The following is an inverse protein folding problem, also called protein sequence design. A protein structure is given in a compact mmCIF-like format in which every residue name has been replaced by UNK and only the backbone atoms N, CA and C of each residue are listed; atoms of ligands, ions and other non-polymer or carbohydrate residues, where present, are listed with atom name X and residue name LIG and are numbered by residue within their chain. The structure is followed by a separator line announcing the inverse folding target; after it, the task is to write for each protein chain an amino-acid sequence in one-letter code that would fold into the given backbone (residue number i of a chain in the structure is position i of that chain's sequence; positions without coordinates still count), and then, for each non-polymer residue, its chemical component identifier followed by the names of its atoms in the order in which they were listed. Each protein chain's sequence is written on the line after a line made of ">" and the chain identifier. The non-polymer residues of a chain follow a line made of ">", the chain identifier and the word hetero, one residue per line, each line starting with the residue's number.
data_IF_837764676511
#
_entry.id   IF_837764676511
#
_cell.length_a   1.000
_cell.length_b   1.000
_cell.length_c   1.000
_cell.angle_alpha   90.00
_cell.angle_beta   90.00
_cell.angle_gamma   90.00
#
_symmetry.space_group_name_H-M   'P 1'
#
loop_
_entity.id
_entity.type
_entity.pdbx_description
1 polymer ?
#
# COMPACT_ATOMS: atom_id res chain seq x y z
N UNK A 1 -3.62 -1.08 0.51
CA UNK A 1 -4.34 -0.30 0.55
C UNK A 1 -5.89 -1.09 1.03
N UNK A 2 -6.06 -0.07 2.77
CA UNK A 2 -7.10 -0.73 3.72
C UNK A 2 -8.57 -0.51 3.09
N UNK A 3 -9.80 -0.60 3.11
CA UNK A 3 -11.05 -0.35 3.10
C UNK A 3 -11.81 0.31 4.43
N UNK A 4 -12.74 1.12 4.60
CA UNK A 4 -13.04 1.03 5.73
C UNK A 4 -14.25 2.09 5.88
N UNK A 5 -14.74 2.56 6.55
CA UNK A 5 -15.71 3.31 7.28
C UNK A 5 -15.71 4.07 8.60
N UNK A 6 -16.24 5.01 8.04
CA UNK A 6 -16.37 5.81 9.50
C UNK A 6 -17.77 6.10 10.28
N UNK A 7 -18.37 6.02 11.89
CA UNK A 7 -19.74 5.53 12.27
C UNK A 7 -19.50 6.90 13.82
N UNK A 8 -20.76 6.78 13.54
CA UNK A 8 -21.11 7.26 15.16
C UNK A 8 -22.47 6.84 15.90
N UNK A 9 -23.13 7.33 16.59
CA UNK A 9 -24.14 7.32 17.09
C UNK A 9 -25.81 6.88 16.33
N UNK A 10 -25.26 8.01 15.17
CA UNK A 10 -25.93 7.88 14.05
C UNK A 10 -26.58 6.70 13.22
N UNK A 11 -25.68 5.57 12.99
CA UNK A 11 -25.86 4.49 12.44
C UNK A 11 -26.72 3.78 13.23
N UNK A 12 -27.37 3.94 14.47
CA UNK A 12 -28.00 3.37 16.01
C UNK A 12 -27.54 1.73 16.38
N UNK A 13 -27.63 1.65 17.57
CA UNK A 13 -27.24 0.43 18.48
C UNK A 13 -27.59 -0.97 17.49
N UNK A 14 -28.19 -1.28 16.50
CA UNK A 14 -28.30 -2.18 16.01
C UNK A 14 -27.20 -2.70 14.72
N UNK A 15 -26.29 -1.02 14.37
CA UNK A 15 -25.49 -1.30 13.19
C UNK A 15 -24.89 -2.29 13.52
N UNK A 16 -24.57 -3.33 12.23
CA UNK A 16 -23.59 -3.68 12.08
C UNK A 16 -22.21 -3.66 11.40
N UNK A 17 -21.10 -3.84 11.66
CA UNK A 17 -19.97 -4.06 11.28
C UNK A 17 -19.46 -4.47 10.15
N UNK A 18 -20.15 -5.67 9.70
CA UNK A 18 -19.64 -6.70 8.81
C UNK A 18 -19.61 -6.08 7.52
N UNK A 19 -20.04 -4.52 6.95
CA UNK A 19 -19.70 -4.01 6.12
C UNK A 19 -18.81 -2.88 5.83
N UNK A 20 -17.80 -2.74 7.16
CA UNK A 20 -16.71 -1.85 7.66
C UNK A 20 -15.62 -1.90 6.31
N UNK A 21 -15.25 -3.29 5.86
CA UNK A 21 -14.40 -4.03 4.90
C UNK A 21 -12.97 -4.13 6.40
N UNK A 22 -11.56 -3.72 6.18
CA UNK A 22 -10.72 -3.70 7.29
C UNK A 22 -10.70 -2.91 8.00
N UNK A 23 -11.19 -1.68 7.96
CA UNK A 23 -11.06 -0.60 9.55
C UNK A 23 -12.57 0.19 9.54
N UNK A 24 -12.34 0.72 10.47
CA UNK A 24 -13.63 1.51 11.28
C UNK A 24 -13.08 2.59 12.35
N UNK A 25 -13.77 3.81 11.86
CA UNK A 25 -12.98 4.69 13.00
C UNK A 25 -14.46 5.32 13.63
N UNK A 26 -14.43 5.84 14.50
CA UNK A 26 -15.34 5.56 15.76
C UNK A 26 -16.11 7.25 16.55
N UNK A 27 -16.88 7.74 16.17
CA UNK A 27 -17.00 8.51 17.33
C UNK A 27 -16.74 8.38 18.75
N UNK A 28 -16.04 9.26 19.67
CA UNK A 28 -15.34 9.11 20.43
C UNK A 28 -16.13 10.79 21.33
N UNK A 29 -16.18 11.78 21.15
CA UNK A 29 -15.97 12.46 21.90
C UNK A 29 -16.21 14.01 20.99
N UNK A 30 -17.41 14.82 21.80
CA UNK A 30 -17.09 16.26 21.16
C UNK A 30 -17.03 17.20 21.89
N UNK A 31 -16.20 18.23 21.61
CA UNK A 31 -16.36 19.16 22.42
C UNK A 31 -15.49 19.04 24.00
N UNK A 32 -15.87 19.40 25.16
CA UNK A 32 -15.42 19.13 26.03
C UNK A 32 -16.74 18.50 27.00
N UNK A 33 -18.27 18.20 26.17
CA UNK A 33 -18.75 17.67 27.49
C UNK A 33 -19.63 16.27 27.11
N UNK A 34 -19.31 15.94 25.60
CA UNK A 34 -19.84 14.91 25.00
C UNK A 34 -19.28 14.00 24.40
N UNK A 35 -19.76 12.58 25.12
CA UNK A 35 -19.30 10.92 24.71
C UNK A 35 -19.95 10.95 23.84
N UNK A 36 -19.92 9.79 22.71
CA UNK A 36 -21.11 8.82 22.00
C UNK A 36 -21.17 7.94 22.77
N UNK A 37 -22.37 7.78 22.85
CA UNK A 37 -22.87 6.55 23.74
C UNK A 37 -22.72 5.50 22.82
N UNK A 38 -22.45 4.86 21.59
CA UNK A 38 -22.17 3.81 20.79
C UNK A 38 -20.92 3.79 20.61
N UNK A 39 -19.97 4.45 20.98
CA UNK A 39 -18.61 4.16 20.71
C UNK A 39 -17.83 3.24 21.61
N UNK A 40 -17.84 2.89 22.52
CA UNK A 40 -17.70 1.62 23.27
C UNK A 40 -18.06 0.21 22.91
N UNK A 41 -19.61 0.56 22.58
CA UNK A 41 -20.27 -0.94 21.89
C UNK A 41 -19.51 -1.18 20.47
N UNK A 42 -19.74 -0.45 19.47
CA UNK A 42 -18.71 -0.68 18.17
C UNK A 42 -17.62 -0.70 18.14
N UNK A 43 -16.62 0.07 19.09
CA UNK A 43 -15.27 -0.26 19.62
C UNK A 43 -15.11 -1.86 19.84
N UNK A 44 -15.97 -2.26 20.80
CA UNK A 44 -15.71 -3.69 21.80
C UNK A 44 -16.25 -4.65 19.87
N UNK A 45 -17.47 -4.56 19.32
CA UNK A 45 -17.54 -4.90 18.05
C UNK A 45 -16.44 -5.34 17.37
N UNK A 46 -15.68 -3.81 16.90
CA UNK A 46 -14.64 -3.98 15.72
C UNK A 46 -13.90 -4.86 16.08
N UNK A 47 -13.35 -5.08 17.82
CA UNK A 47 -12.42 -6.02 18.34
C UNK A 47 -12.89 -7.17 18.33
N UNK A 48 -13.99 -7.59 18.32
CA UNK A 48 -13.94 -8.84 17.98
C UNK A 48 -14.30 -9.78 16.84
N UNK A 49 -14.48 -8.25 15.83
CA UNK A 49 -14.11 -8.85 14.23
C UNK A 49 -12.87 -8.60 13.74
N UNK A 50 -11.88 -8.26 14.78
CA UNK A 50 -10.45 -8.23 14.20
C UNK A 50 -10.26 -7.31 13.12
N UNK A 51 -11.43 -5.95 13.52
CA UNK A 51 -10.75 -5.15 12.40
C UNK A 51 -10.04 -4.21 12.78
N UNK A 52 -9.51 -3.31 11.97
CA UNK A 52 -8.77 -2.14 12.34
C UNK A 52 -9.08 -1.09 12.97
N UNK A 53 -8.98 -0.42 14.46
CA UNK A 53 -9.96 0.82 14.78
C UNK A 53 -9.10 2.35 15.02
N UNK A 54 -10.01 2.68 14.75
CA UNK A 54 -9.97 4.58 15.10
C UNK A 54 -10.96 5.01 15.87
N UNK A 55 -10.59 5.87 16.79
CA UNK A 55 -11.60 6.97 17.70
C UNK A 55 -11.17 8.03 17.37
N UNK A 56 -12.64 9.21 17.06
CA UNK A 56 -12.27 10.70 16.87
C UNK A 56 -13.26 11.25 17.57
N UNK A 57 -12.33 12.55 18.23
CA UNK A 57 -12.62 13.95 18.62
C UNK A 57 -13.25 14.65 17.44
N UNK A 58 -15.02 15.04 17.85
CA UNK A 58 -15.15 16.39 16.56
C UNK A 58 -15.25 17.49 17.66
N UNK A 59 -13.86 18.50 16.82
CA UNK A 59 -13.73 19.88 17.60
C UNK A 59 -15.05 20.58 17.20
N UNK A 60 -14.86 21.60 18.43
CA UNK A 60 -15.59 22.22 18.82
C UNK A 60 -15.00 23.81 19.25
N UNK A 61 -14.27 24.44 18.36
CA UNK A 61 -13.73 25.37 18.60
C UNK A 61 -14.67 26.70 18.73
N UNK A 62 -15.94 26.85 17.76
CA UNK A 62 -17.05 27.60 17.94
C UNK A 62 -17.77 27.53 19.14
N UNK A 63 -17.31 26.76 20.49
CA UNK A 63 -17.64 26.63 21.85
C UNK A 63 -16.86 27.81 23.00
N UNK A 64 -15.87 27.89 21.99
CA UNK A 64 -14.34 29.20 22.59
C UNK A 64 -13.62 28.14 23.47
N UNK A 65 -13.86 26.62 23.13
CA UNK A 65 -12.80 25.85 24.09
C UNK A 65 -11.11 26.24 23.22
N UNK A 66 -10.34 25.70 24.36
CA UNK A 66 -8.69 25.66 23.58
C UNK A 66 -8.62 24.30 23.10
N UNK A 67 -7.67 24.02 22.08
CA UNK A 67 -7.30 22.72 21.47
C UNK A 67 -6.80 22.13 22.66
N UNK A 68 -5.82 22.61 23.97
CA UNK A 68 -5.47 21.31 25.05
C UNK A 68 -6.98 21.32 25.61
N UNK A 69 -7.75 22.00 25.85
CA UNK A 69 -9.32 21.23 26.95
C UNK A 69 -9.93 19.91 26.29
N UNK A 70 -9.92 20.71 24.96
CA UNK A 70 -10.89 19.35 24.18
C UNK A 70 -9.85 18.13 23.95
N UNK A 71 -8.94 18.28 23.94
CA UNK A 71 -7.81 17.18 23.91
C UNK A 71 -7.38 16.42 25.16
N UNK A 72 -7.70 17.22 26.11
CA UNK A 72 -8.06 16.34 27.91
C UNK A 72 -9.35 15.62 27.91
N UNK A 73 -10.18 15.97 27.55
CA UNK A 73 -11.51 15.72 27.54
C UNK A 73 -11.66 14.43 26.43
N UNK A 74 -10.81 14.63 25.19
CA UNK A 74 -10.83 13.38 24.22
C UNK A 74 -10.02 12.56 24.84
N UNK A 75 -8.51 12.48 25.83
CA UNK A 75 -7.95 11.57 26.24
C UNK A 75 -8.46 10.49 27.38
N UNK A 76 -9.23 11.66 28.66
CA UNK A 76 -9.22 11.43 29.36
C UNK A 76 -10.90 10.23 29.25
N UNK A 77 -11.83 10.08 28.27
CA UNK A 77 -12.29 9.36 27.62
C UNK A 77 -12.38 8.13 26.77
N UNK A 78 -10.81 7.96 25.89
CA UNK A 78 -10.07 7.21 24.96
C UNK A 78 -9.39 6.23 26.00
N UNK A 79 -9.19 6.42 27.17
CA UNK A 79 -7.76 5.40 27.85
C UNK A 79 -8.02 4.13 27.50
N UNK A 80 -8.66 3.38 27.20
CA UNK A 80 -8.61 2.06 26.93
C UNK A 80 -8.62 1.78 25.16
N UNK A 81 -8.42 2.64 24.43
CA UNK A 81 -8.35 2.48 23.57
C UNK A 81 -6.79 2.83 22.73
N UNK A 82 -6.27 3.86 23.82
CA UNK A 82 -4.71 4.24 23.29
C UNK A 82 -3.84 2.68 23.24
N UNK A 83 -3.17 2.98 21.88
CA UNK A 83 -2.10 2.22 21.77
C UNK A 83 -2.83 1.09 20.60
N UNK A 84 -4.28 0.56 20.72
CA UNK A 84 -4.89 -0.23 19.92
C UNK A 84 -5.23 0.68 18.75
N UNK A 85 -6.17 2.02 18.35
CA UNK A 85 -6.89 2.86 17.78
C UNK A 85 -6.31 4.01 17.44
N UNK A 86 -6.10 4.22 16.28
CA UNK A 86 -5.95 5.52 15.76
C UNK A 86 -6.62 6.78 16.20
N UNK A 87 -5.82 7.73 16.48
CA UNK A 87 -6.01 9.03 17.29
C UNK A 87 -7.15 9.79 16.31
N UNK A 88 -7.47 10.50 16.38
CA UNK A 88 -8.35 11.61 15.30
C UNK A 88 -8.83 12.68 15.57
N UNK A 89 -8.13 13.62 15.11
CA UNK A 89 -9.00 15.60 15.35
C UNK A 89 -9.68 15.52 14.04
N UNK A 90 -11.01 15.29 14.03
CA UNK A 90 -11.78 15.45 13.48
C UNK A 90 -12.37 17.27 13.30
N UNK A 91 -11.98 18.30 12.58
CA UNK A 91 -12.21 19.42 12.44
C UNK A 91 -12.82 19.83 11.20
N UNK A 92 -14.23 20.50 11.56
CA UNK A 92 -15.00 20.77 10.44
C UNK A 92 -15.63 21.65 10.93
N UNK A 93 -16.16 22.36 11.85
CA UNK A 93 -16.14 23.37 12.69
C UNK A 93 -15.37 25.03 12.70
N UNK A 94 -15.73 25.59 12.25
CA UNK A 94 -15.06 27.15 12.02
C UNK A 94 -15.00 27.58 13.80
N UNK A 95 -14.15 28.67 14.26
CA UNK A 95 -12.56 29.13 13.07
C UNK A 95 -12.07 28.11 13.30
N UNK A 96 -11.30 27.80 11.85
CA UNK A 96 -9.95 27.19 11.49
C UNK A 96 -9.10 27.88 11.83
N UNK A 97 -7.98 26.96 12.34
CA UNK A 97 -6.65 27.37 13.04
C UNK A 97 -5.68 26.31 12.85
N UNK A 98 -4.23 26.69 12.59
CA UNK A 98 -3.52 25.66 12.69
C UNK A 98 -2.72 25.38 13.92
N UNK A 99 -2.59 26.41 14.87
CA UNK A 99 -2.33 26.75 16.34
C UNK A 99 -3.01 26.27 16.88
N UNK A 100 -4.55 26.23 16.96
CA UNK A 100 -5.74 25.55 17.56
C UNK A 100 -5.44 23.84 17.46
N UNK A 101 -5.07 23.11 15.94
CA UNK A 101 -5.27 21.80 15.77
C UNK A 101 -3.98 21.81 16.29
N UNK A 102 -2.98 22.43 16.20
CA UNK A 102 -1.74 21.79 16.97
C UNK A 102 -1.18 21.86 18.04
N UNK A 103 -2.05 22.77 18.61
CA UNK A 103 -2.13 22.40 20.08
C UNK A 103 -2.95 21.45 20.95
N UNK A 104 -4.24 20.94 20.46
CA UNK A 104 -4.83 19.40 20.43
C UNK A 104 -3.65 18.78 20.12
N UNK A 105 -3.52 18.63 18.88
CA UNK A 105 -2.78 17.08 18.84
C UNK A 105 -1.44 16.97 19.55
N UNK A 106 -0.94 18.13 19.82
CA UNK A 106 0.14 18.37 20.40
C UNK A 106 0.03 18.01 22.06
N UNK A 107 -1.22 18.36 22.70
CA UNK A 107 -1.58 17.65 23.90
C UNK A 107 -2.03 16.02 24.09
N UNK A 108 -2.52 15.76 23.06
CA UNK A 108 -2.77 14.54 22.85
C UNK A 108 -1.69 13.64 22.78
N UNK A 109 -0.62 14.11 21.94
CA UNK A 109 0.80 13.50 22.31
C UNK A 109 1.19 13.30 23.17
N UNK A 110 1.17 14.56 24.46
CA UNK A 110 2.61 14.63 25.43
C UNK A 110 1.22 13.68 26.56
N UNK A 111 0.29 13.27 26.07
CA UNK A 111 -0.44 12.25 27.06
C UNK A 111 -0.16 11.60 27.08
N UNK A 112 -0.51 10.81 25.38
CA UNK A 112 -0.40 9.29 24.99
C UNK A 112 0.62 9.05 24.24
N UNK A 113 1.87 9.65 24.01
CA UNK A 113 2.72 9.38 22.90
C UNK A 113 2.53 9.15 21.37
N UNK A 114 1.41 9.22 21.39
CA UNK A 114 0.84 9.32 20.11
C UNK A 114 0.05 10.37 19.28
N UNK A 115 0.70 10.83 17.95
CA UNK A 115 0.40 11.88 17.52
C UNK A 115 -0.96 11.49 16.92
N UNK A 116 -2.25 12.56 16.99
CA UNK A 116 -3.03 11.92 16.53
C UNK A 116 -3.13 12.64 14.82
N UNK A 117 -4.48 11.59 13.61
CA UNK A 117 -4.43 12.60 12.71
C UNK A 117 -5.23 13.80 12.52
N UNK A 118 -5.21 14.24 11.59
CA UNK A 118 -6.15 15.33 11.26
C UNK A 118 -7.10 14.66 10.39
N UNK A 119 -8.33 14.98 10.28
CA UNK A 119 -9.40 15.20 9.56
C UNK A 119 -10.25 16.59 9.13
N UNK A 120 -10.27 16.89 7.98
CA UNK A 120 -11.12 17.70 7.44
C UNK A 120 -11.24 17.78 6.11
N UNK A 121 -12.60 18.27 5.28
CA UNK A 121 -12.65 17.96 3.99
C UNK A 121 -11.42 18.66 3.14
N UNK A 122 -11.64 18.71 2.19
CA UNK A 122 -10.30 19.15 0.70
C UNK A 122 -10.03 20.69 1.07
N UNK A 123 -11.47 21.64 1.32
CA UNK A 123 -11.34 23.16 0.70
C UNK A 123 -10.80 23.42 1.89
N UNK A 124 -11.30 22.97 3.45
CA UNK A 124 -10.54 23.01 4.33
C UNK A 124 -8.66 23.13 4.51
N UNK A 125 -8.45 21.88 4.10
CA UNK A 125 -6.84 21.48 3.88
C UNK A 125 -5.98 22.36 2.74
N UNK A 126 -7.16 23.19 1.80
CA UNK A 126 -6.38 24.07 1.08
C UNK A 126 -6.62 25.59 1.63
N UNK A 127 -7.73 25.88 2.44
CA UNK A 127 -7.75 26.84 2.92
C UNK A 127 -7.61 27.83 4.11
N UNK A 128 -6.36 26.85 4.58
CA UNK A 128 -5.46 26.76 6.20
C UNK A 128 -4.13 26.51 5.43
N UNK A 129 -3.16 27.56 6.26
CA UNK A 129 -1.75 26.93 6.18
C UNK A 129 -1.47 25.99 7.44
N UNK A 130 -1.87 24.47 7.37
CA UNK A 130 -1.50 23.76 8.48
C UNK A 130 0.19 23.45 8.68
N UNK A 131 1.53 24.58 8.77
CA UNK A 131 2.39 24.67 8.98
C UNK A 131 3.01 23.99 10.44
N UNK A 132 2.27 23.82 10.97
CA UNK A 132 2.73 23.22 12.42
C UNK A 132 2.40 21.74 12.87
N UNK A 133 0.70 21.58 12.61
CA UNK A 133 0.38 20.35 12.54
C UNK A 133 0.44 19.27 11.20
N UNK A 134 0.72 19.46 10.13
CA UNK A 134 0.78 18.66 9.12
C UNK A 134 2.65 18.23 9.30
N UNK A 135 3.32 18.41 10.38
CA UNK A 135 4.81 18.38 10.70
C UNK A 135 4.55 17.28 11.24
N UNK A 136 3.43 16.78 12.13
CA UNK A 136 3.75 15.71 13.43
C UNK A 136 2.17 14.80 13.08
N UNK A 137 1.33 15.18 12.23
CA UNK A 137 0.13 14.22 12.18
C UNK A 137 -0.21 14.01 11.17
N UNK A 138 -1.04 12.49 10.73
CA UNK A 138 -1.35 12.30 9.38
C UNK A 138 -2.44 12.69 8.53
N UNK A 139 -2.79 12.89 7.77
CA UNK A 139 -4.00 13.61 7.00
C UNK A 139 -4.75 12.33 6.44
N UNK A 140 -6.19 12.89 7.24
CA UNK A 140 -6.97 11.91 6.74
C UNK A 140 -8.24 13.00 5.87
N UNK A 141 -8.39 13.02 4.55
CA UNK A 141 -8.62 13.89 3.69
C UNK A 141 -10.25 13.70 3.59
N UNK A 142 -11.54 14.52 3.32
CA UNK A 142 -12.83 14.00 3.03
C UNK A 142 -12.90 15.15 1.63
N UNK A 143 -13.18 14.14 0.50
CA UNK A 143 -13.28 14.92 -1.20
C UNK A 143 -14.58 13.54 -1.42
N UNK A 144 -15.89 14.11 -1.96
CA UNK A 144 -16.37 13.14 -2.47
C UNK A 144 -16.69 13.48 -3.89
N UNK A 145 -15.88 13.12 -5.04
CA UNK A 145 -16.24 12.84 -6.39
C UNK A 145 -17.44 12.14 -6.91
N UNK A 146 -18.28 13.16 -8.07
CA UNK A 146 -19.38 12.60 -7.98
C UNK A 146 -19.58 11.35 -8.26
N UNK A 147 -18.30 10.29 -9.11
CA UNK A 147 -18.75 9.32 -9.24
C UNK A 147 -18.56 8.34 -8.21
N UNK A 148 -18.40 8.85 -7.09
CA UNK A 148 -18.06 7.71 -6.12
C UNK A 148 -19.21 8.28 -4.96
N UNK A 149 -19.69 9.45 -5.06
CA UNK A 149 -20.45 9.70 -3.83
C UNK A 149 -22.21 9.58 -4.38
N UNK A 150 -21.86 8.61 -4.52
CA UNK A 150 -23.35 7.58 -4.52
C UNK A 150 -23.96 6.48 -3.64
N UNK A 151 -25.33 5.95 -3.84
CA UNK A 151 -25.71 4.89 -3.05
C UNK A 151 -24.60 3.83 -3.88
N UNK A 152 -24.03 3.00 -2.11
CA UNK A 152 -22.98 1.84 -2.83
C UNK A 152 -21.93 2.49 -3.97
N UNK A 153 -20.83 3.56 -3.68
CA UNK A 153 -20.21 3.47 -4.51
C UNK A 153 -19.19 2.37 -4.48
N UNK A 154 -17.95 1.93 -6.11
CA UNK A 154 -17.01 1.44 -6.23
C UNK A 154 -16.36 2.09 -5.24
N UNK A 155 -15.26 0.78 -4.95
CA UNK A 155 -13.82 1.70 -4.15
C UNK A 155 -13.04 1.94 -5.48
N UNK A 156 -12.72 3.33 -4.65
CA UNK A 156 -11.54 3.89 -5.74
C UNK A 156 -9.96 3.20 -5.58
N UNK A 157 -9.09 3.26 -6.47
CA UNK A 157 -7.72 3.64 -6.10
C UNK A 157 -7.17 4.74 -5.86
N UNK A 158 -6.05 4.11 -4.89
CA UNK A 158 -5.03 5.39 -4.52
C UNK A 158 -4.80 6.51 -5.26
N UNK A 159 -4.79 6.22 -7.01
CA UNK A 159 -4.56 7.17 -8.25
C UNK A 159 -6.25 8.22 -8.29
N UNK A 160 -6.82 7.81 -7.51
CA UNK A 160 -8.23 8.56 -8.06
C UNK A 160 -7.93 9.72 -7.16
N UNK A 161 -7.61 9.62 -6.12
CA UNK A 161 -7.90 10.84 -4.97
C UNK A 161 -6.97 11.79 -6.00
N UNK A 162 -7.86 13.00 -6.25
CA UNK A 162 -7.75 14.00 -7.09
C UNK A 162 -6.89 15.22 -6.20
N UNK A 163 -7.63 16.00 -4.92
CA UNK A 163 -7.68 16.61 -3.81
C UNK A 163 -6.45 16.86 -3.66
N UNK A 164 -5.68 18.51 -3.65
CA UNK A 164 -4.77 18.84 -3.37
C UNK A 164 -4.41 18.68 -1.85
N UNK A 165 -3.27 18.10 -0.97
CA UNK A 165 -3.23 17.96 0.06
C UNK A 165 -2.73 19.06 0.91
N UNK A 166 -2.25 19.78 0.34
CA UNK A 166 -2.04 21.49 1.11
C UNK A 166 -0.24 21.02 1.97
N UNK A 167 -0.16 21.17 2.57
CA UNK A 167 1.12 21.21 3.38
C UNK A 167 1.91 19.58 3.81
N UNK A 168 0.99 18.34 3.88
CA UNK A 168 1.27 17.63 4.12
C UNK A 168 2.16 16.57 2.61
N UNK A 169 3.08 15.91 2.79
CA UNK A 169 3.66 15.09 1.61
C UNK A 169 3.04 14.15 1.15
N UNK A 170 1.98 13.75 1.92
CA UNK A 170 0.98 12.53 1.43
C UNK A 170 -0.40 12.54 2.01
N UNK A 171 -1.57 11.71 1.92
CA UNK A 171 -2.28 11.79 2.67
C UNK A 171 -2.56 10.36 2.48
N UNK A 172 -3.08 9.81 4.30
CA UNK A 172 -3.00 8.75 4.44
C UNK A 172 -4.30 7.79 4.35
N UNK A 173 -5.61 8.74 4.94
CA UNK A 173 -6.65 7.99 4.90
C UNK A 173 -7.52 9.29 3.50
N UNK A 174 -8.60 8.50 3.19
CA UNK A 174 -9.25 9.53 2.25
C UNK A 174 -10.98 8.76 2.11
N UNK A 175 -11.75 9.77 2.27
CA UNK A 175 -13.13 9.25 3.01
C UNK A 175 -14.08 10.09 1.20
N UNK A 176 -14.11 8.85 0.78
CA UNK A 176 -14.50 9.66 -0.59
C UNK A 176 -16.01 9.16 -1.42
N UNK A 177 -16.80 9.32 0.12
CA UNK A 177 -18.32 8.99 -0.03
C UNK A 177 -18.97 9.21 1.34
N UNK A 178 -19.46 10.14 0.96
CA UNK A 178 -20.63 10.43 2.50
C UNK A 178 -21.81 10.39 1.64
N UNK A 179 -22.47 9.43 0.70
CA UNK A 179 -23.44 10.00 0.32
C UNK A 179 -24.71 9.60 0.93
N UNK A 180 -25.87 10.70 1.14
CA UNK A 180 -27.10 11.17 1.69
C UNK A 180 -27.17 9.64 2.21
N UNK A 181 -27.23 10.13 3.67
CA UNK A 181 -28.26 8.58 4.48
C UNK A 181 -27.70 7.35 4.16
N UNK A 182 -26.52 7.22 3.78
CA UNK A 182 -25.78 5.61 4.09
C UNK A 182 -24.64 5.54 4.80
N UNK A 183 -23.81 5.58 4.19
CA UNK A 183 -22.33 5.39 5.40
C UNK A 183 -21.01 5.66 4.93
N UNK A 184 -20.40 6.94 5.53
CA UNK A 184 -19.22 6.94 4.94
C UNK A 184 -18.22 5.98 4.60
N UNK A 185 -17.95 6.29 3.26
CA UNK A 185 -16.93 5.60 3.14
C UNK A 185 -15.10 5.90 2.93
N UNK A 186 -14.16 4.58 3.12
CA UNK A 186 -12.92 4.98 3.20
C UNK A 186 -11.86 4.43 2.44
N UNK A 187 -10.80 4.68 2.26
CA UNK A 187 -9.74 4.03 1.65
C UNK A 187 -8.51 4.81 2.72
N UNK A 188 -7.56 3.74 3.40
CA UNK A 188 -6.48 4.05 3.80
C UNK A 188 -5.37 3.71 2.27
N UNK A 189 -3.94 5.15 2.70
CA UNK A 189 -2.92 4.69 1.42
C UNK A 189 -2.05 3.92 2.44
N UNK A 190 -2.51 2.77 3.26
CA UNK A 190 -1.27 2.15 3.81
C UNK A 190 -1.49 0.56 4.23
N UNK A 191 -0.99 -0.32 4.55
CA UNK A 191 -1.02 -1.55 4.94
C UNK A 191 -1.19 -1.49 6.45
N UNK A 192 -1.66 -2.59 7.16
CA UNK A 192 -2.23 -2.80 8.20
C UNK A 192 -0.91 -2.82 9.37
N UNK A 193 0.66 -2.93 8.86
CA UNK A 193 1.56 -2.22 10.02
C UNK A 193 1.49 -1.25 9.91
N UNK A 194 1.43 -0.65 8.91
CA UNK A 194 1.21 1.23 9.14
C UNK A 194 0.36 1.56 9.70
N UNK A 195 -0.94 0.76 9.77
CA UNK A 195 -2.33 1.38 10.47
C UNK A 195 -1.38 1.34 11.81
N UNK A 196 -1.31 0.27 12.68
CA UNK A 196 -0.61 -0.04 13.58
C UNK A 196 0.23 0.82 14.35
N UNK A 197 1.38 1.23 13.79
CA UNK A 197 2.55 2.26 14.02
C UNK A 197 1.66 3.72 14.39
N UNK A 198 0.90 3.78 13.47
CA UNK A 198 -0.10 5.16 13.92
C UNK A 198 -1.11 4.96 15.14
N UNK A 199 -1.23 4.18 15.35
CA UNK A 199 -1.77 3.39 16.53
C UNK A 199 -1.17 3.86 18.39
N UNK A 200 0.06 3.65 17.74
CA UNK A 200 1.10 3.22 18.84
C UNK A 200 1.59 2.19 18.92
N UNK A 201 0.99 1.15 18.38
CA UNK A 201 1.55 -0.28 18.79
C UNK A 201 3.19 -0.84 18.64
N UNK A 202 3.84 -0.07 17.54
CA UNK A 202 5.23 -0.13 17.70
C UNK A 202 6.00 0.80 18.67
N UNK A 203 6.66 0.62 19.52
CA UNK A 203 7.85 1.62 20.29
C UNK A 203 8.41 2.68 19.52
N UNK A 204 8.80 3.50 19.61
CA UNK A 204 9.34 4.85 19.31
C UNK A 204 9.36 5.02 18.13
N UNK A 205 8.16 5.06 17.11
CA UNK A 205 8.82 6.26 15.65
C UNK A 205 7.58 6.60 15.63
N UNK A 206 8.11 8.10 15.51
CA UNK A 206 8.14 9.36 15.28
C UNK A 206 7.58 8.98 13.65
N UNK A 207 6.28 10.00 13.58
CA UNK A 207 5.81 9.55 12.11
C UNK A 207 7.08 9.90 11.17
N UNK A 208 8.03 8.82 11.00
CA UNK A 208 9.02 9.51 9.44
C UNK A 208 8.04 9.58 8.51
N UNK A 209 7.71 10.81 7.97
CA UNK A 209 6.98 10.01 6.63
C UNK A 209 7.30 9.16 6.02
N UNK A 210 6.37 8.38 5.70
CA UNK A 210 6.16 6.95 4.93
C UNK A 210 6.94 7.84 3.47
N UNK A 211 8.08 6.86 3.00
CA UNK A 211 8.58 7.72 1.97
C UNK A 211 7.85 7.64 1.01
N UNK A 212 7.56 8.94 0.38
CA UNK A 212 7.07 9.60 -0.83
C UNK A 212 6.17 8.46 -1.36
N UNK A 213 5.45 8.35 -2.41
CA UNK A 213 4.46 6.98 -2.30
C UNK A 213 5.63 6.50 -3.47
N UNK A 214 6.14 5.17 -3.16
CA UNK A 214 7.28 4.79 -3.92
C UNK A 214 6.48 4.23 -5.15
N UNK A 215 6.03 4.84 -6.30
CA UNK A 215 5.60 4.79 -7.51
C UNK A 215 4.96 3.42 -7.51
N UNK A 216 3.70 3.40 -7.57
CA UNK A 216 2.95 2.41 -7.43
C UNK A 216 3.78 1.01 -7.60
N UNK A 217 3.55 0.11 -7.07
CA UNK A 217 4.94 -1.27 -6.77
C UNK A 217 5.33 -2.02 -8.59
N UNK A 218 6.15 -0.80 -8.85
CA UNK A 218 6.69 -0.97 -9.90
C UNK A 218 6.62 -2.42 -10.13
N UNK A 219 5.23 -2.86 -11.25
CA UNK A 219 5.53 -4.19 -11.68
C UNK A 219 6.71 -5.13 -11.32
N UNK A 220 7.08 -5.95 -10.31
CA UNK A 220 8.56 -6.23 -10.07
C UNK A 220 8.83 -6.76 -11.52
N UNK A 221 10.58 -6.49 -11.40
CA UNK A 221 10.92 -6.75 -12.39
C UNK A 221 11.06 -8.33 -12.95
N UNK A 222 11.08 -9.44 -13.89
CA UNK A 222 10.91 -10.30 -14.45
C UNK A 222 12.07 -11.00 -13.70
N UNK A 223 12.83 -10.44 -13.17
CA UNK A 223 14.58 -11.07 -12.63
C UNK A 223 13.53 -11.20 -11.17
N UNK A 224 13.12 -10.19 -10.31
CA UNK A 224 12.28 -10.51 -9.24
C UNK A 224 11.74 -11.24 -9.03
N UNK A 225 10.60 -11.50 -10.10
CA UNK A 225 9.78 -12.41 -10.10
C UNK A 225 10.25 -13.97 -10.10
N UNK A 226 11.25 -14.47 -10.88
CA UNK A 226 12.02 -15.23 -11.57
C UNK A 226 12.86 -15.81 -9.80
N UNK A 227 13.29 -15.24 -9.17
CA UNK A 227 13.81 -15.18 -7.96
C UNK A 227 12.51 -15.91 -6.83
N UNK A 228 11.81 -14.87 -6.81
CA UNK A 228 9.93 -15.62 -6.35
C UNK A 228 9.54 -16.61 -6.64
N UNK A 229 10.19 -17.35 -8.11
CA UNK A 229 9.55 -18.50 -8.55
C UNK A 229 10.50 -19.36 -7.82
N UNK A 230 11.67 -19.26 -8.21
CA UNK A 230 12.64 -20.65 -7.41
C UNK A 230 12.58 -20.15 -6.42
N UNK A 231 12.10 -19.40 -5.06
CA UNK A 231 11.72 -19.47 -3.64
C UNK A 231 10.42 -20.11 -3.66
N UNK A 232 9.59 -21.03 -4.34
CA UNK A 232 8.66 -21.69 -4.21
C UNK A 232 7.34 -20.74 -4.55
N UNK A 233 7.63 -19.03 -4.34
CA UNK A 233 6.18 -18.42 -4.14
C UNK A 233 5.33 -18.83 -5.16
N UNK A 234 5.52 -18.76 -6.04
CA UNK A 234 4.46 -18.69 -7.23
C UNK A 234 3.95 -20.28 -7.62
N UNK A 235 4.00 -21.42 -6.77
CA UNK A 235 3.45 -22.34 -7.18
C UNK A 235 4.31 -23.55 -8.13
N UNK A 236 3.95 -24.55 -8.84
CA UNK A 236 4.15 -25.11 -9.88
C UNK A 236 3.69 -25.51 -11.46
N UNK A 237 4.15 -25.81 -12.21
CA UNK A 237 3.65 -26.35 -13.85
C UNK A 237 2.38 -25.71 -14.34
N UNK A 238 1.14 -26.09 -14.55
CA UNK A 238 0.18 -25.26 -14.79
C UNK A 238 -0.50 -24.02 -14.45
N UNK A 239 -0.16 -24.38 -12.54
CA UNK A 239 -0.89 -23.00 -11.49
C UNK A 239 0.05 -21.76 -11.62
N UNK A 240 1.69 -22.48 -11.66
CA UNK A 240 2.54 -21.23 -11.99
C UNK A 240 2.07 -20.18 -13.01
N UNK A 241 1.95 -20.81 -14.37
CA UNK A 241 1.60 -20.27 -14.93
C UNK A 241 0.58 -19.29 -15.24
N UNK A 242 -0.71 -19.94 -14.46
CA UNK A 242 -1.89 -19.12 -14.36
C UNK A 242 -1.98 -18.06 -13.41
N UNK A 243 -0.97 -18.00 -12.50
CA UNK A 243 -0.68 -17.44 -10.92
C UNK A 243 0.06 -15.72 -12.18
N UNK A 244 1.31 -16.08 -12.76
CA UNK A 244 1.86 -15.14 -13.04
C UNK A 244 1.25 -14.34 -14.27
N UNK A 245 0.38 -15.22 -15.41
CA UNK A 245 -0.25 -14.64 -16.31
C UNK A 245 -1.50 -13.29 -15.90
N UNK A 246 -1.98 -13.97 -14.80
CA UNK A 246 -2.76 -13.63 -13.18
C UNK A 246 -2.92 -12.20 -13.35
N UNK A 247 -1.41 -11.73 -12.40
CA UNK A 247 -0.86 -10.85 -12.10
C UNK A 247 0.51 -10.03 -12.97
N UNK A 248 -0.24 -10.40 -14.53
CA UNK A 248 0.04 -9.81 -15.75
C UNK A 248 1.22 -9.68 -16.04
N UNK A 249 2.63 -10.83 -15.59
CA UNK A 249 3.79 -10.93 -16.13
C UNK A 249 3.36 -12.00 -17.68
N UNK A 250 4.34 -11.91 -18.09
CA UNK A 250 4.81 -12.67 -19.09
C UNK A 250 5.25 -14.34 -18.83
N UNK A 251 4.69 -15.35 -18.69
CA UNK A 251 5.29 -16.65 -18.14
C UNK A 251 6.67 -17.08 -18.66
N UNK A 252 6.73 -17.27 -20.22
CA UNK A 252 7.81 -17.36 -20.78
C UNK A 252 9.00 -16.67 -20.68
N UNK A 253 8.65 -15.39 -20.29
CA UNK A 253 10.18 -14.67 -20.00
C UNK A 253 10.20 -14.62 -18.99
N UNK A 254 9.71 -14.61 -17.59
CA UNK A 254 10.50 -15.67 -15.98
C UNK A 254 10.77 -16.69 -16.33
N UNK A 255 9.87 -17.94 -17.16
CA UNK A 255 10.45 -19.02 -16.97
C UNK A 255 12.06 -19.16 -17.58
N UNK A 256 12.42 -18.70 -18.75
CA UNK A 256 13.47 -17.95 -19.37
C UNK A 256 14.50 -17.99 -18.23
N UNK A 257 14.05 -16.58 -17.51
CA UNK A 257 15.17 -16.40 -16.72
C UNK A 257 15.44 -17.09 -15.29
N UNK A 258 14.40 -17.98 -14.90
CA UNK A 258 14.52 -19.01 -14.01
C UNK A 258 15.77 -20.41 -14.42
N UNK A 259 14.90 -20.28 -15.51
CA UNK A 259 16.21 -21.30 -16.45
C UNK A 259 17.47 -21.08 -16.01
N UNK A 260 17.69 -20.20 -16.65
CA UNK A 260 19.66 -19.95 -16.60
C UNK A 260 19.69 -19.21 -15.61
N UNK A 261 18.74 -18.97 -14.49
CA UNK A 261 19.29 -19.00 -12.99
C UNK A 261 19.43 -20.27 -11.98
N UNK A 262 19.06 -21.35 -12.37
CA UNK A 262 18.90 -22.29 -12.25
C UNK A 262 20.04 -23.39 -12.68
N UNK A 263 21.01 -22.90 -13.37
CA UNK A 263 22.06 -23.04 -14.29
C UNK A 263 21.15 -24.47 -15.53
N UNK A 264 19.74 -24.20 -16.00
CA UNK A 264 18.58 -25.02 -16.76
C UNK A 264 19.59 -24.23 -18.09
N UNK A 265 20.65 -23.88 -18.50
CA UNK A 265 20.71 -23.75 -20.33
C UNK A 265 20.16 -24.51 -20.95
N UNK A 266 19.23 -25.03 -21.73
CA UNK A 266 19.01 -25.65 -22.42
C UNK A 266 20.23 -25.31 -23.60
N UNK A 267 21.32 -25.70 -23.40
CA UNK A 267 22.39 -26.06 -24.71
C UNK A 267 21.16 -26.05 -26.02
N UNK A 268 21.20 -25.67 -26.91
CA UNK A 268 20.39 -26.31 -28.03
C UNK A 268 21.16 -26.78 -28.47
N UNK A 269 21.60 -28.10 -28.47
CA UNK A 269 22.20 -29.05 -29.24
C UNK A 269 22.00 -29.09 -31.28
N UNK A 270 22.50 -28.60 -31.99
CA UNK A 270 22.29 -29.06 -33.04
C UNK A 270 23.44 -29.83 -33.53
N UNK A 271 23.19 -30.77 -34.40
CA UNK A 271 23.99 -31.90 -35.19
C UNK A 271 24.33 -31.18 -36.96
N UNK A 272 25.17 -30.69 -36.93
CA UNK A 272 25.46 -30.49 -38.43
C UNK A 272 26.82 -31.49 -39.25
N UNK A 273 26.46 -31.91 -40.38
CA UNK A 273 27.37 -32.59 -41.37
C UNK A 273 28.06 -31.49 -41.90
N UNK A 274 28.84 -31.70 -41.74
CA UNK A 274 30.10 -30.65 -42.90
C UNK A 274 29.74 -31.05 -43.74
N UNK A 275 29.70 -29.91 -44.94
CA UNK A 275 29.54 -29.64 -46.48
C UNK A 275 30.96 -29.46 -47.22
N UNK A 276 31.47 -29.60 -48.37
CA UNK A 276 32.21 -29.39 -49.20
C UNK A 276 32.60 -27.94 -48.92
N UNK A 277 33.62 -27.44 -48.49
CA UNK A 277 34.24 -26.08 -48.45
C UNK A 277 33.39 -25.41 -46.89
N UNK A 278 33.11 -26.05 -46.24
CA UNK A 278 32.86 -25.32 -45.08
C UNK A 278 33.74 -25.10 -44.17
N UNK A 279 34.41 -24.11 -43.76
CA UNK A 279 35.64 -24.07 -42.11
C UNK A 279 34.45 -23.92 -40.84
N UNK A 280 35.65 -24.63 -39.59
CA UNK A 280 34.73 -23.57 -38.71
C UNK A 280 34.22 -22.85 -37.69
N UNK A 281 34.84 -21.58 -38.68
CA UNK A 281 34.87 -20.57 -38.54
C UNK A 281 33.79 -20.20 -39.47
N UNK A 282 33.12 -20.52 -40.64
CA UNK A 282 32.04 -20.03 -41.09
C UNK A 282 30.68 -21.00 -40.90
N UNK A 283 30.87 -22.12 -39.76
CA UNK A 283 30.05 -22.74 -39.37
C UNK A 283 29.94 -22.26 -38.02
N UNK A 284 30.87 -21.54 -37.36
CA UNK A 284 30.55 -20.61 -36.17
C UNK A 284 29.84 -19.93 -36.14
N UNK A 285 30.14 -18.74 -37.36
CA UNK A 285 29.52 -17.27 -37.58
C UNK A 285 27.87 -18.25 -37.77
N UNK A 286 27.47 -18.99 -38.36
CA UNK A 286 26.32 -19.38 -38.94
C UNK A 286 25.66 -19.76 -37.71
N UNK A 287 25.53 -20.00 -36.71
CA UNK A 287 25.28 -20.48 -35.46
C UNK A 287 25.94 -19.56 -34.58
N UNK A 288 25.80 -18.70 -34.57
CA UNK A 288 26.11 -17.26 -33.72
C UNK A 288 26.77 -18.06 -32.15
N UNK A 289 28.49 -19.19 -32.42
CA UNK A 289 28.80 -19.16 -31.67
C UNK A 289 30.54 -19.12 -32.09
N UNK A 290 31.70 -19.47 -31.32
CA UNK A 290 33.03 -19.85 -31.94
C UNK A 290 33.80 -21.16 -32.47
N UNK A 291 34.24 -20.88 -33.52
CA UNK A 291 35.13 -22.25 -33.81
C UNK A 291 35.57 -22.63 -32.87
N UNK A 292 36.34 -21.97 -31.62
CA UNK A 292 37.39 -22.59 -30.40
C UNK A 292 36.12 -23.74 -29.44
N UNK A 293 34.83 -23.03 -29.55
CA UNK A 293 34.44 -24.06 -28.97
C UNK A 293 33.34 -25.14 -29.65
N UNK A 294 33.28 -25.14 -30.74
CA UNK A 294 33.08 -25.49 -31.61
C UNK A 294 34.15 -27.13 -31.68
N UNK A 295 35.20 -26.70 -31.62
CA UNK A 295 36.32 -27.50 -31.86
C UNK A 295 36.49 -28.47 -30.54
N UNK A 296 36.41 -27.71 -29.32
CA UNK A 296 36.41 -28.03 -27.85
C UNK A 296 34.95 -29.31 -27.74
N UNK A 297 34.41 -28.74 -28.29
CA UNK A 297 32.69 -29.50 -27.81
C UNK A 297 32.61 -31.10 -28.75
N UNK A 298 33.55 -31.46 -29.94
CA UNK A 298 33.69 -32.09 -31.13
C UNK A 298 35.07 -32.92 -30.79
N UNK A 299 35.86 -32.09 -29.78
CA UNK A 299 37.55 -32.90 -29.56
C UNK A 299 38.41 -32.95 -31.02
N UNK A 300 37.94 -31.90 -31.61
CA UNK A 300 38.81 -31.63 -32.80
C UNK A 300 39.98 -30.56 -32.30
N UNK A 301 41.20 -31.53 -32.57
CA UNK A 301 42.44 -31.76 -32.25
C UNK A 301 43.33 -30.26 -33.35
N UNK A 302 42.60 -30.49 -34.24
CA UNK A 302 43.43 -29.44 -35.39
C UNK A 302 42.13 -28.41 -36.37
N UNK A 303 41.52 -27.31 -35.94
CA UNK A 303 40.58 -26.61 -36.21
C UNK A 303 40.62 -26.65 -38.30
N UNK A 304 41.84 -26.76 -38.39
CA UNK A 304 41.72 -26.40 -39.88
C UNK A 304 41.27 -27.80 -40.55
N UNK A 305 41.14 -29.09 -40.03
CA UNK A 305 41.41 -30.38 -40.43
C UNK A 305 39.31 -30.74 -39.92
N UNK A 306 38.36 -30.36 -40.81
CA UNK A 306 37.16 -31.07 -41.02
C UNK A 306 37.40 -31.74 -42.37
N UNK A 307 35.86 -32.75 -42.33
CA UNK A 307 35.50 -33.82 -43.28
C UNK A 307 34.44 -33.42 -43.63
N UNK A 308 34.02 -33.61 -45.29
CA UNK A 308 32.61 -33.77 -45.78
C UNK A 308 31.87 -34.59 -44.78
N UNK A 309 30.78 -34.64 -44.50
CA UNK A 309 30.15 -35.88 -44.01
C UNK A 309 30.44 -36.11 -42.25
N UNK A 310 31.26 -35.46 -41.34
CA UNK A 310 31.49 -35.49 -40.39
C UNK A 310 30.67 -34.87 -39.83
N UNK A 311 29.81 -35.09 -39.01
CA UNK A 311 28.55 -34.64 -37.89
C UNK A 311 29.15 -33.88 -36.26
N UNK A 312 28.90 -32.57 -36.73
CA UNK A 312 29.49 -31.53 -35.46
C UNK A 312 28.17 -31.71 -34.51
N UNK A 313 28.73 -31.38 -33.11
CA UNK A 313 27.80 -31.08 -32.36
C UNK A 313 28.04 -29.70 -32.13
N UNK A 314 26.84 -28.44 -32.31
CA UNK A 314 27.21 -27.16 -31.38
C UNK A 314 25.99 -27.31 -30.80
N UNK A 315 26.87 -26.73 -29.71
CA UNK A 315 26.24 -26.19 -28.72
C UNK A 315 26.04 -24.54 -28.81
N UNK A 316 24.53 -24.31 -28.68
CA UNK A 316 24.30 -22.59 -28.82
C UNK A 316 24.23 -22.29 -26.80
#
# INVERSE_FOLDING_TARGET
>A
MLTGIDISKWQGAGFNLDVAGDFVIIKATEGTGYVDPLCDKFYQQAKAKGLLKGVYHFARPDLGNSGEAEADYFVKNIKGYIGDAILVLDYEVAPYSDDWAYAFAKRVHDLTGVWPMLYASASKINGVKWAKTAKNCGLWIAGYPNKYNVKNPPTPSVKDMQYSIGAWPFWAIWQYSSSAGTLDRNIANMDKAAWLKYAGKSGDVKPTPTPTPKPAPTKKTNEQIADEVIAGKWGNGTDRKQRLEKAGYNYNAIQTIVNNKLGGSKTSVVRYAVRRGDTLSSIAAKYGTTWQKIAKDNNIANPNLIYPSQVLIIKK
#
